data_IF_194479732942
#
_entry.id   IF_194479732942
#
_cell.length_a   1.000
_cell.length_b   1.000
_cell.length_c   1.000
_cell.angle_alpha   90.00
_cell.angle_beta   90.00
_cell.angle_gamma   90.00
#
_symmetry.space_group_name_H-M   'P 1'
#
loop_
_entity.id
_entity.type
_entity.pdbx_description
1 polymer ?
#
# COMPACT_ATOMS: atom_id res chain seq x y z
N UNK A 1 -19.17 -19.18 -24.54
CA UNK A 1 -19.14 -19.45 -23.03
C UNK A 1 -18.03 -18.26 -22.94
N UNK A 2 -16.51 -19.13 -24.12
CA UNK A 2 -15.65 -18.02 -23.44
C UNK A 2 -15.50 -16.79 -23.65
N UNK A 3 -16.26 -16.10 -24.83
CA UNK A 3 -16.46 -14.58 -24.80
C UNK A 3 -16.72 -14.21 -23.88
N UNK A 4 -17.91 -14.55 -22.83
CA UNK A 4 -18.91 -13.73 -21.97
C UNK A 4 -17.76 -13.78 -20.58
N UNK A 5 -16.61 -14.85 -20.45
CA UNK A 5 -15.76 -14.79 -19.47
C UNK A 5 -14.93 -14.14 -19.87
N UNK A 6 -14.24 -13.82 -20.69
CA UNK A 6 -13.47 -12.74 -21.25
C UNK A 6 -13.67 -11.45 -21.00
N UNK A 7 -14.95 -11.14 -21.24
CA UNK A 7 -16.01 -9.45 -21.02
C UNK A 7 -16.04 -9.60 -19.33
N UNK A 8 -16.18 -10.76 -18.51
CA UNK A 8 -16.29 -10.42 -17.14
C UNK A 8 -15.06 -9.98 -16.59
N UNK A 9 -13.63 -10.30 -17.40
CA UNK A 9 -12.07 -10.36 -16.74
C UNK A 9 -12.16 -8.58 -17.21
N UNK A 10 -12.18 -8.11 -18.15
CA UNK A 10 -12.28 -6.97 -18.84
C UNK A 10 -12.84 -5.77 -17.97
N UNK A 11 -14.01 -6.28 -17.55
CA UNK A 11 -14.98 -5.47 -16.67
C UNK A 11 -14.20 -5.17 -15.24
N UNK A 12 -14.26 -6.80 -15.05
CA UNK A 12 -13.37 -6.65 -13.57
C UNK A 12 -12.33 -5.58 -13.22
N UNK A 13 -11.07 -6.06 -14.17
CA UNK A 13 -10.00 -5.33 -14.40
C UNK A 13 -10.37 -3.65 -14.48
N UNK A 14 -11.29 -3.13 -15.45
CA UNK A 14 -11.81 -1.66 -15.68
C UNK A 14 -12.30 -1.19 -13.66
N UNK A 15 -12.57 -1.88 -13.46
CA UNK A 15 -13.92 -1.61 -11.96
C UNK A 15 -12.41 -1.31 -10.84
N UNK A 16 -11.59 -1.89 -11.58
CA UNK A 16 -10.55 -1.92 -10.06
C UNK A 16 -9.53 -0.59 -11.02
N UNK A 17 -9.34 -0.25 -12.12
CA UNK A 17 -9.05 0.47 -12.48
C UNK A 17 -9.76 1.92 -11.55
N UNK A 18 -10.59 2.03 -12.14
CA UNK A 18 -12.10 3.30 -11.54
C UNK A 18 -11.82 3.22 -10.11
N UNK A 19 -11.84 1.93 -9.22
CA UNK A 19 -11.94 2.00 -8.10
C UNK A 19 -10.37 3.02 -7.42
N UNK A 20 -9.44 2.59 -8.03
CA UNK A 20 -8.07 2.96 -7.79
C UNK A 20 -7.81 4.70 -8.13
N UNK A 21 -8.63 4.89 -9.37
CA UNK A 21 -8.88 6.57 -9.83
C UNK A 21 -9.57 7.49 -9.01
N UNK A 22 -10.49 6.94 -8.46
CA UNK A 22 -11.27 7.43 -7.63
C UNK A 22 -10.86 7.78 -6.23
N UNK A 23 -9.71 6.67 -5.52
CA UNK A 23 -9.95 7.07 -4.00
C UNK A 23 -7.76 7.31 -4.15
N UNK A 24 -6.98 7.51 -5.18
CA UNK A 24 -5.97 8.07 -5.03
C UNK A 24 -5.32 8.60 -6.17
N UNK A 25 -5.01 9.93 -6.07
CA UNK A 25 -4.70 10.52 -6.97
C UNK A 25 -2.50 10.51 -7.47
N UNK A 26 -1.88 10.44 -6.11
CA UNK A 26 -0.81 10.18 -6.51
C UNK A 26 0.01 8.96 -7.08
N UNK A 27 -0.89 7.50 -6.41
CA UNK A 27 -0.74 6.81 -7.00
C UNK A 27 -1.27 6.61 -8.32
N UNK A 28 -2.57 6.88 -8.82
CA UNK A 28 -2.65 7.20 -10.11
C UNK A 28 -2.01 7.52 -11.42
N UNK A 29 -1.62 8.54 -10.66
CA UNK A 29 -0.39 9.40 -12.09
C UNK A 29 0.72 8.50 -12.00
N UNK A 30 1.37 7.65 -10.75
CA UNK A 30 2.89 6.95 -11.05
C UNK A 30 2.20 5.54 -11.77
N UNK A 31 0.91 5.58 -11.33
CA UNK A 31 0.74 3.84 -12.22
C UNK A 31 0.56 3.65 -13.59
N UNK A 32 0.43 5.31 -13.99
CA UNK A 32 0.38 5.45 -15.96
C UNK A 32 1.61 4.92 -16.52
N UNK A 33 2.75 4.92 -15.66
CA UNK A 33 4.00 4.89 -16.25
C UNK A 33 4.52 3.44 -16.11
N UNK A 34 3.71 2.40 -15.29
CA UNK A 34 3.62 0.83 -16.01
C UNK A 34 3.30 0.84 -17.40
N UNK A 35 4.06 -0.20 -17.62
CA UNK A 35 3.80 -0.76 -18.79
C UNK A 35 2.53 -1.69 -19.12
N UNK A 36 1.55 -1.51 -19.94
CA UNK A 36 0.22 -1.54 -20.44
C UNK A 36 -0.09 -2.82 -19.54
N UNK A 37 1.03 -4.17 -20.52
CA UNK A 37 0.68 -5.43 -19.44
C UNK A 37 0.66 -5.65 -18.45
N UNK A 38 1.21 -4.81 -17.27
CA UNK A 38 1.14 -4.73 -16.20
C UNK A 38 0.22 -4.31 -15.09
N UNK A 39 -0.09 -3.27 -15.82
CA UNK A 39 -0.55 -2.05 -15.08
C UNK A 39 -2.40 -2.43 -14.59
N UNK A 40 -2.96 -3.45 -15.26
CA UNK A 40 -4.00 -4.10 -14.93
C UNK A 40 -4.21 -4.66 -13.71
N UNK A 41 -2.79 -5.69 -13.48
CA UNK A 41 -2.76 -6.39 -12.25
C UNK A 41 -2.10 -6.03 -11.40
N UNK A 42 -1.67 -4.51 -11.14
CA UNK A 42 -1.72 -3.49 -9.96
C UNK A 42 -2.79 -2.70 -9.54
N UNK A 43 -3.46 -2.70 -10.45
CA UNK A 43 -4.83 -1.81 -10.19
C UNK A 43 -5.90 -2.96 -9.27
N UNK A 44 -5.80 -4.16 -9.90
CA UNK A 44 -6.44 -5.13 -8.92
C UNK A 44 -6.13 -5.76 -7.53
N UNK A 45 -4.38 -5.48 -7.23
CA UNK A 45 -4.06 -5.45 -6.00
C UNK A 45 -4.50 -4.48 -5.39
N UNK A 46 -4.69 -3.38 -5.87
CA UNK A 46 -5.08 -1.89 -4.89
C UNK A 46 -6.66 -1.81 -4.50
N UNK A 47 -7.64 -2.45 -5.83
CA UNK A 47 -8.46 -2.56 -5.40
C UNK A 47 -8.92 -4.06 -4.16
N UNK A 48 -8.28 -4.62 -4.60
CA UNK A 48 -8.29 -6.02 -3.14
C UNK A 48 -8.24 -5.36 -1.63
N UNK A 49 -6.90 -4.55 -1.53
CA UNK A 49 -6.48 -3.94 -0.19
C UNK A 49 -7.44 -2.96 -0.18
N UNK A 50 -8.01 -1.55 -1.07
CA UNK A 50 -9.08 -0.61 -0.84
C UNK A 50 -10.10 -1.14 -0.59
N UNK A 51 -10.91 -2.56 -0.93
CA UNK A 51 -12.16 -3.04 -0.41
C UNK A 51 -11.67 -3.37 1.15
N UNK A 52 -10.63 -3.88 1.00
CA UNK A 52 -10.63 -4.39 2.74
C UNK A 52 -10.30 -3.26 4.08
N UNK A 53 -10.08 -1.80 3.42
CA UNK A 53 -9.90 -0.72 4.00
C UNK A 53 -11.23 -0.15 4.15
N UNK A 54 -12.10 -0.07 3.15
CA UNK A 54 -13.36 0.37 3.42
C UNK A 54 -14.14 -0.87 4.59
N UNK A 55 -14.02 -2.25 4.61
CA UNK A 55 -14.50 -2.74 6.22
C UNK A 55 -13.95 -2.13 7.19
N UNK A 56 -12.95 -1.87 6.89
CA UNK A 56 -11.91 -1.33 8.89
C UNK A 56 -12.14 0.04 8.70
N UNK A 57 -11.94 0.90 7.62
CA UNK A 57 -12.47 2.28 8.17
C UNK A 57 -13.17 3.20 7.95
N UNK A 58 -14.08 2.32 6.95
CA UNK A 58 -15.48 3.00 6.86
C UNK A 58 -16.83 2.50 7.42
N UNK A 59 -16.84 1.00 7.41
CA UNK A 59 -17.71 0.58 8.26
C UNK A 59 -17.66 0.25 9.69
N UNK A 60 -19.09 0.32 9.38
CA UNK A 60 -19.18 0.59 11.79
C UNK A 60 -20.36 0.01 12.45
N UNK A 61 -20.56 -1.30 11.62
CA UNK A 61 -21.21 -2.31 12.05
C UNK A 61 -20.69 -3.03 13.53
N UNK A 62 -21.06 -3.86 14.21
CA UNK A 62 -20.25 -4.67 15.49
C UNK A 62 -20.32 -6.16 14.61
N UNK A 63 -20.50 -6.17 13.27
CA UNK A 63 -20.26 -7.63 12.45
C UNK A 63 -18.79 -7.16 11.77
N UNK A 64 -18.38 -6.14 11.73
CA UNK A 64 -17.50 -5.69 10.97
C UNK A 64 -16.21 -6.81 11.13
N UNK A 65 -15.50 -6.96 12.08
CA UNK A 65 -14.38 -8.77 11.67
C UNK A 65 -15.04 -9.92 11.21
N UNK A 66 -16.58 -9.84 10.74
CA UNK A 66 -17.24 -10.98 10.45
C UNK A 66 -17.21 -10.80 9.21
N UNK A 67 -17.48 -9.45 9.08
CA UNK A 67 -17.53 -8.82 7.47
C UNK A 67 -15.85 -8.89 6.67
N UNK A 68 -14.59 -9.03 7.32
CA UNK A 68 -13.42 -9.04 7.15
C UNK A 68 -13.41 -10.62 7.22
N UNK A 69 -13.70 -11.80 8.21
CA UNK A 69 -13.13 -13.07 7.83
C UNK A 69 -13.59 -13.42 6.85
N UNK A 70 -15.40 -13.27 6.04
CA UNK A 70 -16.00 -13.69 5.03
C UNK A 70 -15.47 -13.11 3.75
N UNK A 71 -15.07 -11.63 4.13
CA UNK A 71 -14.09 -11.29 2.67
C UNK A 71 -12.81 -12.09 2.24
N UNK A 72 -12.24 -12.43 3.25
CA UNK A 72 -10.94 -13.27 3.42
C UNK A 72 -11.31 -14.63 3.00
N UNK A 73 -12.23 -15.34 3.02
CA UNK A 73 -12.68 -16.38 2.40
C UNK A 73 -13.08 -16.87 1.19
N UNK A 74 -14.08 -15.35 0.54
CA UNK A 74 -14.14 -14.95 -1.11
C UNK A 74 -12.52 -14.85 -1.35
N UNK A 75 -11.98 -14.20 -1.22
CA UNK A 75 -10.43 -13.95 -1.90
C UNK A 75 -10.08 -15.51 -1.94
N UNK A 76 -9.75 -16.15 -0.96
CA UNK A 76 -8.72 -17.37 -1.07
C UNK A 76 -9.54 -18.40 -1.99
N UNK A 77 -11.27 -18.31 -1.90
CA UNK A 77 -11.93 -19.14 -2.77
C UNK A 77 -11.88 -18.63 -4.11
N UNK A 78 -11.65 -17.38 -4.57
CA UNK A 78 -11.31 -16.99 -5.70
C UNK A 78 -10.09 -17.55 -6.09
N UNK A 79 -8.76 -17.17 -5.50
CA UNK A 79 -7.73 -17.37 -6.16
C UNK A 79 -7.58 -18.91 -6.26
N UNK A 80 -8.15 -19.63 -5.64
CA UNK A 80 -8.20 -21.52 -5.95
C UNK A 80 -9.02 -21.74 -6.80
N UNK A 81 -10.28 -20.64 -7.28
CA UNK A 81 -10.87 -21.28 -8.04
C UNK A 81 -11.09 -20.64 -9.44
N UNK A 82 -9.95 -19.63 -9.47
CA UNK A 82 -10.42 -18.44 -10.98
C UNK A 82 -10.87 -17.94 -10.66
N UNK A 83 -12.35 -17.42 -9.97
CA UNK A 83 -13.40 -17.30 -10.20
C UNK A 83 -13.98 -16.40 -8.99
N UNK A 84 -14.92 -15.42 -8.93
CA UNK A 84 -15.65 -14.88 -8.18
C UNK A 84 -17.03 -13.80 -8.67
N UNK A 85 -18.01 -13.65 -8.02
CA UNK A 85 -19.41 -13.10 -8.22
C UNK A 85 -18.92 -11.58 -7.79
N UNK A 86 -17.83 -11.08 -6.69
CA UNK A 86 -16.90 -9.96 -7.04
C UNK A 86 -16.00 -9.58 -7.43
N UNK A 87 -16.43 -8.45 -8.85
CA UNK A 87 -15.52 -8.57 -9.97
C UNK A 87 -14.32 -7.94 -9.10
N UNK A 88 -14.27 -7.14 -8.38
CA UNK A 88 -12.41 -6.50 -8.25
C UNK A 88 -11.75 -7.83 -7.30
N UNK A 89 -12.81 -8.76 -6.57
CA UNK A 89 -11.96 -10.14 -6.15
C UNK A 89 -11.82 -10.93 -7.45
N UNK A 90 -12.36 -10.58 -8.09
CA UNK A 90 -12.00 -11.87 -9.66
C UNK A 90 -10.47 -11.46 -10.44
N UNK A 91 -10.63 -10.22 -10.35
CA UNK A 91 -9.47 -9.57 -10.86
C UNK A 91 -7.86 -9.82 -9.98
N UNK A 92 -8.38 -9.70 -8.69
CA UNK A 92 -7.78 -9.58 -7.91
C UNK A 92 -6.90 -11.16 -7.96
N UNK A 93 -8.20 -12.34 -8.08
CA UNK A 93 -7.69 -13.92 -8.13
C UNK A 93 -7.06 -13.99 -10.01
N UNK A 94 -7.60 -13.44 -10.54
CA UNK A 94 -6.59 -13.65 -12.25
C UNK A 94 -5.13 -13.34 -11.92
N UNK A 95 -4.71 -11.83 -10.88
CA UNK A 95 -4.01 -11.80 -10.90
C UNK A 95 -2.98 -12.31 -9.96
N UNK A 96 -3.43 -12.73 -9.11
CA UNK A 96 -2.72 -13.73 -8.15
C UNK A 96 -2.53 -15.06 -8.69
N UNK A 97 -3.03 -15.93 -9.33
CA UNK A 97 -2.98 -17.12 -10.17
C UNK A 97 -2.10 -16.75 -11.06
N UNK A 98 -1.78 -15.65 -11.79
CA UNK A 98 -1.09 -15.17 -13.02
C UNK A 98 0.20 -15.02 -12.37
N UNK A 99 0.72 -14.53 -11.36
CA UNK A 99 2.21 -13.85 -11.01
C UNK A 99 2.76 -15.19 -9.43
N UNK A 100 2.01 -16.10 -8.66
CA UNK A 100 2.01 -16.74 -7.70
C UNK A 100 1.89 -15.58 -6.73
N UNK A 101 0.99 -14.67 -6.38
CA UNK A 101 0.39 -14.27 -4.83
C UNK A 101 0.10 -15.00 -3.94
N UNK A 102 0.50 -15.77 -2.85
CA UNK A 102 0.00 -17.18 -2.92
C UNK A 102 -0.07 -16.54 -1.11
N UNK A 103 -0.61 -17.19 -0.30
CA UNK A 103 -1.16 -17.13 1.24
C UNK A 103 0.08 -16.27 1.84
N UNK A 104 1.04 -16.80 1.74
CA UNK A 104 2.25 -16.19 2.59
C UNK A 104 2.23 -14.52 2.47
N UNK A 105 1.35 -14.22 1.62
CA UNK A 105 1.52 -12.53 0.95
C UNK A 105 0.04 -12.17 1.56
N UNK A 106 -0.72 -12.69 1.17
CA UNK A 106 -2.58 -12.60 1.57
C UNK A 106 -2.42 -12.42 2.90
N UNK A 107 -2.48 -13.58 3.78
CA UNK A 107 -2.68 -13.96 5.30
C UNK A 107 -1.96 -12.45 6.29
N UNK A 108 -0.71 -12.27 6.07
CA UNK A 108 -0.42 -10.92 6.88
C UNK A 108 -0.99 -10.10 6.58
N UNK A 109 -1.34 -9.67 5.64
CA UNK A 109 -2.54 -8.40 5.14
C UNK A 109 -3.93 -8.36 5.75
N UNK A 110 -4.44 -9.47 6.11
CA UNK A 110 -5.92 -9.81 6.28
C UNK A 110 -5.72 -9.94 7.77
N UNK A 111 -4.64 -10.34 8.55
CA UNK A 111 -3.90 -10.20 10.13
C UNK A 111 -3.63 -8.72 10.84
N UNK A 112 -3.22 -8.01 9.85
CA UNK A 112 -3.14 -6.70 10.44
C UNK A 112 -4.27 -5.92 9.92
N UNK A 113 -5.43 -6.21 9.36
CA UNK A 113 -6.61 -5.91 9.33
C UNK A 113 -7.61 -5.85 10.58
N UNK A 114 -7.24 -6.66 10.95
CA UNK A 114 -7.59 -7.46 12.03
C UNK A 114 -7.10 -6.62 13.66
N UNK A 115 -6.08 -6.30 13.24
CA UNK A 115 -5.03 -5.41 14.63
C UNK A 115 -5.67 -4.23 13.88
N UNK A 116 -6.15 -3.50 13.40
CA UNK A 116 -7.22 -2.30 13.10
C UNK A 116 -9.01 -3.19 13.49
N UNK A 117 -9.93 -2.73 13.46
CA UNK A 117 -11.19 -3.38 14.01
C UNK A 117 -10.61 -3.09 15.64
N UNK A 118 -9.70 -3.70 15.87
CA UNK A 118 -9.22 -4.50 17.41
C UNK A 118 -8.66 -3.60 17.97
N UNK A 119 -8.79 -2.56 19.65
CA UNK A 119 -7.93 -1.87 19.77
C UNK A 119 -7.14 -2.35 20.43
N UNK A 120 -5.70 -2.27 20.12
CA UNK A 120 -4.53 -2.97 20.54
C UNK A 120 -3.31 -1.83 20.98
N UNK A 121 -3.20 -1.94 21.85
CA UNK A 121 -1.69 -1.12 22.27
C UNK A 121 -0.33 -1.99 21.27
N UNK A 122 0.41 -0.98 20.96
CA UNK A 122 1.62 -1.26 19.78
C UNK A 122 2.65 -1.42 20.32
N UNK A 123 3.26 -2.57 20.77
CA UNK A 123 4.59 -3.08 21.17
C UNK A 123 5.65 -2.78 19.51
N UNK A 124 6.52 -3.11 20.24
CA UNK A 124 7.44 -3.20 19.10
C UNK A 124 7.18 -4.38 17.78
N UNK A 125 7.04 -5.45 18.62
CA UNK A 125 6.49 -6.31 17.82
C UNK A 125 5.52 -6.43 16.60
N UNK A 126 4.61 -5.52 17.92
CA UNK A 126 2.86 -5.66 17.06
C UNK A 126 3.19 -4.96 15.86
N UNK A 127 4.00 -3.43 16.26
CA UNK A 127 4.39 -2.51 14.88
C UNK A 127 5.17 -3.27 13.93
N UNK A 128 5.99 -4.10 14.06
CA UNK A 128 6.33 -4.58 12.65
C UNK A 128 5.50 -5.86 12.59
N UNK A 129 4.91 -6.57 13.24
CA UNK A 129 4.12 -7.03 12.42
C UNK A 129 3.13 -6.97 11.76
N UNK A 130 2.45 -5.21 12.33
CA UNK A 130 1.23 -4.33 11.20
C UNK A 130 2.02 -3.91 10.35
N UNK A 131 2.94 -3.60 10.38
CA UNK A 131 3.62 -2.68 8.94
C UNK A 131 4.15 -3.82 8.03
N UNK A 132 4.39 -4.78 8.52
CA UNK A 132 4.89 -6.26 7.63
C UNK A 132 3.52 -6.17 6.97
N UNK A 133 2.27 -6.88 7.55
CA UNK A 133 0.97 -6.91 6.99
C UNK A 133 -0.17 -5.54 6.14
N UNK A 134 0.28 -4.57 6.22
CA UNK A 134 -0.12 -3.92 5.97
C UNK A 134 0.31 -2.87 4.69
N UNK A 135 1.77 -2.81 4.96
CA UNK A 135 2.46 -2.37 3.81
C UNK A 135 3.28 -3.29 2.89
N UNK A 136 4.19 -4.13 3.60
CA UNK A 136 5.52 -4.74 2.72
C UNK A 136 4.68 -5.78 1.78
N UNK A 137 4.01 -6.46 2.85
CA UNK A 137 3.55 -7.27 1.60
C UNK A 137 2.87 -7.16 0.34
N UNK A 138 1.74 -5.97 0.39
CA UNK A 138 1.65 -5.07 -0.59
C UNK A 138 3.01 -4.92 -1.81
N UNK A 139 3.48 -4.07 -0.98
CA UNK A 139 4.79 -4.07 -1.89
C UNK A 139 5.40 -5.41 -2.80
N UNK A 140 5.72 -6.42 -2.05
CA UNK A 140 5.96 -7.78 -2.54
C UNK A 140 4.58 -8.39 -3.50
N UNK A 141 3.49 -8.41 -3.36
CA UNK A 141 2.54 -8.56 -4.21
C UNK A 141 2.58 -7.78 -5.43
N UNK A 142 3.46 -6.37 -5.64
CA UNK A 142 3.40 -5.79 -6.81
C UNK A 142 4.66 -6.14 -7.00
N UNK A 143 5.60 -6.55 -6.38
CA UNK A 143 6.52 -6.89 -6.83
C UNK A 143 6.99 -8.10 -7.86
N UNK A 144 5.87 -9.15 -7.55
CA UNK A 144 5.48 -10.28 -7.97
C UNK A 144 5.02 -10.19 -9.72
N UNK A 145 4.07 -9.00 -9.70
CA UNK A 145 3.53 -8.00 -10.68
C UNK A 145 5.03 -7.78 -11.67
N UNK A 146 5.93 -6.98 -11.29
CA UNK A 146 6.83 -6.12 -11.61
C UNK A 146 8.00 -7.17 -12.35
N UNK A 147 8.35 -8.04 -11.55
CA UNK A 147 9.26 -9.40 -12.50
C UNK A 147 8.37 -10.39 -13.12
N UNK A 148 7.01 -9.51 -13.09
CA UNK A 148 6.53 -10.74 -14.05
C UNK A 148 6.56 -12.40 -14.01
N UNK A 149 6.96 -12.61 -12.72
CA UNK A 149 6.60 -14.20 -12.06
C UNK A 149 7.99 -14.68 -11.87
N UNK A 150 9.18 -13.60 -12.37
CA UNK A 150 10.77 -14.22 -12.12
C UNK A 150 11.01 -14.75 -10.69
N UNK A 151 11.36 -15.66 -10.17
CA UNK A 151 11.51 -16.02 -8.76
C UNK A 151 12.95 -15.67 -8.79
N UNK A 152 13.64 -15.20 -9.31
CA UNK A 152 15.18 -14.82 -8.95
C UNK A 152 15.09 -13.19 -8.75
N UNK A 153 14.74 -12.89 -9.31
CA UNK A 153 14.72 -11.22 -9.49
C UNK A 153 13.65 -10.87 -8.34
N UNK A 154 12.61 -11.39 -8.37
CA UNK A 154 12.03 -11.51 -6.65
C UNK A 154 12.39 -11.45 -5.16
N UNK A 155 13.54 -12.73 -5.55
CA UNK A 155 14.30 -13.00 -4.22
C UNK A 155 15.42 -11.63 -3.96
N UNK A 156 16.17 -11.52 -5.36
CA UNK A 156 17.40 -9.84 -5.37
C UNK A 156 16.54 -8.58 -5.03
N UNK A 157 15.44 -8.61 -4.90
CA UNK A 157 14.69 -7.29 -4.83
C UNK A 157 13.25 -7.40 -3.94
N UNK A 158 13.28 -8.34 -3.30
CA UNK A 158 12.60 -8.75 -1.81
C UNK A 158 12.66 -7.62 -0.75
N UNK A 159 13.67 -7.44 -0.34
CA UNK A 159 13.94 -6.65 0.60
C UNK A 159 13.78 -4.92 0.51
N UNK A 160 14.25 -4.23 -0.83
CA UNK A 160 14.58 -3.15 -0.96
C UNK A 160 12.50 -2.67 -1.08
N UNK A 161 11.88 -4.10 -1.89
CA UNK A 161 9.95 -3.87 -1.72
C UNK A 161 9.52 -3.91 -0.67
N UNK A 162 9.79 -4.62 0.48
CA UNK A 162 9.28 -4.77 1.92
C UNK A 162 10.12 -3.28 2.73
N UNK A 163 11.11 -2.83 2.44
CA UNK A 163 11.40 -1.33 2.84
C UNK A 163 10.90 -0.46 2.14
N UNK A 164 10.49 -0.43 1.10
CA UNK A 164 9.57 0.64 0.51
C UNK A 164 8.33 0.69 0.67
N UNK A 165 7.58 -0.59 1.06
CA UNK A 165 6.58 -0.86 1.64
C UNK A 165 6.32 0.05 3.42
N UNK A 166 7.51 -0.38 4.25
CA UNK A 166 7.46 -0.08 5.26
C UNK A 166 7.59 1.55 5.52
N UNK A 167 8.42 2.36 4.50
CA UNK A 167 8.48 3.59 4.69
C UNK A 167 7.45 4.72 4.38
N UNK A 168 6.69 3.32 3.51
CA UNK A 168 5.47 4.53 2.98
C UNK A 168 4.45 4.79 4.08
N UNK A 169 4.50 3.21 4.81
CA UNK A 169 3.13 3.63 6.16
C UNK A 169 3.82 4.09 7.13
N UNK A 170 5.01 3.77 7.30
CA UNK A 170 6.18 4.93 8.33
C UNK A 170 5.85 6.67 7.88
N UNK A 171 6.05 7.14 6.79
CA UNK A 171 4.99 7.75 6.43
C UNK A 171 3.81 8.25 6.70
N UNK A 172 2.68 7.32 6.08
CA UNK A 172 1.48 7.40 6.50
C UNK A 172 1.30 8.05 7.44
N UNK A 173 2.01 6.93 8.84
CA UNK A 173 1.41 6.92 10.82
C UNK A 173 1.81 8.41 10.60
N UNK A 174 2.97 8.95 10.48
CA UNK A 174 3.58 10.18 10.84
C UNK A 174 2.94 11.49 10.23
N UNK A 175 2.15 11.33 9.37
CA UNK A 175 0.97 12.36 8.34
C UNK A 175 -0.29 12.00 8.64
N UNK A 176 -0.84 10.86 9.11
CA UNK A 176 -2.39 11.14 9.55
C UNK A 176 -2.73 10.49 11.42
N UNK A 177 -1.59 11.17 11.88
CA UNK A 177 -1.48 10.74 13.39
C UNK A 177 -2.49 11.70 14.06
N UNK A 178 -3.09 12.45 14.06
CA UNK A 178 -4.24 13.40 14.67
C UNK A 178 -5.74 12.97 14.38
N UNK A 179 -5.53 12.19 13.02
CA UNK A 179 -6.46 11.50 12.75
C UNK A 179 -6.85 10.21 13.46
N UNK A 180 -5.54 9.20 12.90
CA UNK A 180 -5.05 8.28 13.67
C UNK A 180 -5.48 8.16 15.56
N UNK A 181 -5.53 9.23 15.84
CA UNK A 181 -5.45 9.80 17.18
C UNK A 181 -7.06 9.91 17.42
N UNK A 182 -7.38 11.11 17.02
CA UNK A 182 -8.87 11.55 17.16
C UNK A 182 -10.16 10.76 16.67
N UNK A 183 -10.02 10.16 15.75
CA UNK A 183 -11.18 9.18 14.87
C UNK A 183 -11.26 8.10 15.56
N UNK A 184 -9.98 6.60 15.49
CA UNK A 184 -9.58 5.88 15.40
C UNK A 184 -9.35 5.42 16.79
N UNK A 185 -8.71 6.13 17.37
CA UNK A 185 -7.83 6.04 19.44
C UNK A 185 -6.99 5.60 19.14
N UNK A 186 -6.06 5.47 18.16
CA UNK A 186 -4.53 4.55 17.96
C UNK A 186 -3.31 5.42 17.92
N UNK A 187 -2.35 4.97 18.20
CA UNK A 187 -0.76 5.04 18.06
C UNK A 187 -0.12 4.20 17.41
N UNK A 188 0.37 4.48 16.49
CA UNK A 188 1.09 2.98 15.92
C UNK A 188 2.76 2.94 16.45
N UNK A 189 3.40 4.16 16.84
CA UNK A 189 4.62 3.96 17.04
C UNK A 189 4.98 3.03 18.26
N UNK A 190 5.74 3.04 18.78
CA UNK A 190 6.02 1.74 19.69
C UNK A 190 7.02 2.75 20.67
N UNK A 191 6.21 2.83 22.11
CA UNK A 191 6.77 3.94 23.22
C UNK A 191 6.34 5.15 23.14
N UNK A 192 5.44 5.94 22.01
CA UNK A 192 5.13 7.09 21.71
C UNK A 192 3.87 7.30 21.89
N UNK A 193 2.89 8.26 22.73
CA UNK A 193 1.62 8.69 23.47
C UNK A 193 1.75 9.90 22.30
N UNK A 194 0.47 10.34 21.84
CA UNK A 194 0.13 11.30 20.87
C UNK A 194 0.13 12.82 21.98
N UNK A 195 -0.15 12.79 23.32
CA UNK A 195 0.17 13.35 24.09
C UNK A 195 1.27 14.30 24.31
N UNK A 196 2.22 12.90 24.52
CA UNK A 196 3.53 13.20 24.53
C UNK A 196 4.54 13.09 23.69
N UNK A 197 3.97 13.53 22.28
CA UNK A 197 4.74 13.10 21.18
C UNK A 197 5.97 14.50 21.43
N UNK A 198 7.45 14.67 21.20
CA UNK A 198 7.89 15.11 21.14
C UNK A 198 9.13 15.63 19.49
N UNK A 199 9.73 16.39 19.84
CA UNK A 199 11.17 16.52 18.66
C UNK A 199 12.08 15.43 18.57
N UNK A 200 11.97 14.84 20.06
CA UNK A 200 12.92 13.45 19.87
C UNK A 200 11.99 12.08 19.33
N UNK A 201 11.17 12.32 19.67
CA UNK A 201 10.14 11.24 18.84
C UNK A 201 10.31 11.40 17.31
N UNK A 202 9.90 12.63 17.31
CA UNK A 202 10.08 12.95 15.38
C UNK A 202 10.93 12.50 15.11
N UNK A 203 12.21 12.72 15.37
CA UNK A 203 13.55 12.59 14.93
C UNK A 203 14.06 11.61 14.73
N UNK A 204 13.67 10.43 15.55
CA UNK A 204 13.80 8.71 16.09
C UNK A 204 13.07 8.35 14.93
N UNK A 205 11.76 8.36 14.70
CA UNK A 205 10.47 8.33 13.46
C UNK A 205 11.37 8.50 11.87
N UNK A 206 11.92 10.11 12.04
CA UNK A 206 12.69 9.88 10.71
C UNK A 206 13.75 9.46 9.83
N UNK A 207 14.69 9.34 11.28
CA UNK A 207 15.73 8.20 11.02
C UNK A 207 15.34 7.01 10.47
N UNK A 208 14.51 6.40 11.04
CA UNK A 208 13.91 5.11 10.43
C UNK A 208 13.46 4.91 9.61
N UNK A 209 12.53 6.08 9.35
CA UNK A 209 11.79 6.39 7.65
C UNK A 209 12.73 6.83 6.43
N UNK A 210 14.04 7.43 6.91
CA UNK A 210 15.24 7.81 6.03
C UNK A 210 16.48 6.44 5.94
N UNK A 211 16.00 5.67 6.68
CA UNK A 211 17.02 4.25 6.95
C UNK A 211 16.06 3.29 5.55
N UNK A 212 14.86 3.55 5.64
CA UNK A 212 13.94 2.05 4.61
C UNK A 212 13.89 2.87 3.39
N UNK A 213 14.01 4.39 3.10
CA UNK A 213 14.24 4.83 1.61
C UNK A 213 15.65 4.96 0.68
N UNK A 214 16.49 5.19 2.18
CA UNK A 214 17.77 4.84 1.52
C UNK A 214 18.19 3.29 1.13
N UNK A 215 17.66 2.32 1.87
CA UNK A 215 17.34 0.55 1.56
C UNK A 215 16.44 0.13 0.04
N UNK A 216 15.47 0.39 -0.11
CA UNK A 216 14.34 0.92 -1.15
C UNK A 216 15.05 1.50 -2.08
N UNK A 217 15.68 2.21 -2.33
CA UNK A 217 15.60 3.32 -3.80
C UNK A 217 17.31 2.94 -4.06
N UNK A 218 18.15 1.77 -3.43
CA UNK A 218 19.08 0.89 -4.26
C UNK A 218 18.56 -0.20 -5.10
N UNK A 219 17.54 -0.72 -4.45
CA UNK A 219 16.51 -1.77 -5.30
C UNK A 219 15.77 -0.95 -6.59
N UNK A 220 15.32 -0.22 -6.43
CA UNK A 220 14.40 0.85 -7.33
C UNK A 220 15.03 1.03 -8.71
N UNK A 221 16.54 0.97 -8.87
CA UNK A 221 17.11 0.98 -10.44
C UNK A 221 17.21 -0.23 -10.68
N UNK A 222 17.46 -1.03 -9.96
CA UNK A 222 17.44 -2.37 -10.33
C UNK A 222 15.91 -3.20 -10.76
N UNK A 223 14.86 -2.63 -10.76
CA UNK A 223 13.67 -2.80 -11.00
C UNK A 223 13.34 -3.24 -12.39
N UNK A 224 12.71 -3.70 -13.10
CA UNK A 224 12.74 -3.92 -14.55
C UNK A 224 12.04 -2.55 -15.38
N UNK A 225 12.64 -2.40 -16.36
CA UNK A 225 11.74 -1.29 -17.02
C UNK A 225 10.37 -1.05 -17.26
N UNK A 226 9.65 -1.72 -17.09
CA UNK A 226 8.13 -2.12 -16.85
C UNK A 226 7.51 -0.75 -16.14
N UNK A 227 8.20 -1.12 -14.70
CA UNK A 227 7.79 -0.76 -13.31
C UNK A 227 8.83 0.11 -13.20
N UNK A 228 10.13 0.33 -13.46
CA UNK A 228 10.78 1.06 -13.09
C UNK A 228 10.91 2.80 -12.44
N UNK A 229 10.18 3.31 -13.81
CA UNK A 229 9.55 4.81 -13.69
C UNK A 229 8.39 4.61 -12.57
N UNK A 230 7.95 4.41 -12.99
CA UNK A 230 6.18 4.23 -11.61
C UNK A 230 6.76 4.40 -10.59
N UNK A 231 7.57 3.07 -10.05
CA UNK A 231 7.94 3.02 -8.68
C UNK A 231 8.89 4.41 -8.06
N UNK A 232 10.02 4.58 -9.29
CA UNK A 232 11.08 5.90 -8.69
C UNK A 232 9.75 7.06 -8.53
N UNK A 233 9.12 7.24 -9.58
CA UNK A 233 8.18 8.29 -9.49
C UNK A 233 7.28 8.42 -7.84
N UNK A 234 6.73 7.34 -7.79
CA UNK A 234 6.13 7.05 -6.26
C UNK A 234 6.81 7.34 -5.06
N UNK A 235 8.49 7.16 -5.27
CA UNK A 235 9.53 7.13 -4.27
C UNK A 235 9.34 8.89 -4.15
N UNK A 236 9.91 9.47 -5.38
CA UNK A 236 9.61 10.94 -5.53
C UNK A 236 8.36 11.40 -4.81
N UNK A 237 7.29 11.09 -4.95
CA UNK A 237 6.33 11.51 -4.38
C UNK A 237 6.49 11.53 -2.73
N UNK A 238 6.50 10.49 -2.34
CA UNK A 238 6.59 10.39 -0.85
C UNK A 238 7.85 10.66 -0.15
N UNK A 239 9.16 10.53 -0.77
CA UNK A 239 10.24 11.65 -0.42
C UNK A 239 9.88 13.13 -0.65
N UNK A 240 9.59 13.59 -0.80
CA UNK A 240 8.25 14.99 -1.05
C UNK A 240 7.61 15.24 -0.24
N UNK A 241 6.69 14.34 0.08
CA UNK A 241 6.05 14.42 1.57
C UNK A 241 6.86 13.96 2.79
N UNK A 242 7.75 13.24 2.81
CA UNK A 242 8.25 13.24 3.96
C UNK A 242 9.24 14.52 4.85
N UNK A 243 10.02 15.07 3.34
CA UNK A 243 10.66 16.38 3.56
C UNK A 243 9.66 17.42 3.91
N UNK A 244 8.17 17.88 3.71
CA UNK A 244 7.25 18.52 4.37
C UNK A 244 6.71 17.79 6.06
N UNK A 245 6.89 16.20 6.02
CA UNK A 245 6.97 15.84 7.70
C UNK A 245 8.23 16.83 8.35
N UNK A 246 9.28 16.43 7.78
CA UNK A 246 10.44 16.63 8.39
C UNK A 246 10.37 18.55 8.85
N UNK A 247 10.24 19.43 7.69
CA UNK A 247 10.09 20.55 7.83
C UNK A 247 9.02 20.94 8.98
N UNK A 248 7.94 20.21 9.23
CA UNK A 248 6.81 20.53 10.39
C UNK A 248 7.23 20.64 11.29
N UNK A 249 6.35 21.50 12.23
CA UNK A 249 6.71 21.63 13.74
C UNK A 249 5.76 20.06 14.34
N UNK A 250 6.33 19.36 15.44
CA UNK A 250 5.27 18.85 16.26
C UNK A 250 4.03 19.42 16.30
N UNK A 251 3.76 20.78 16.49
CA UNK A 251 2.28 21.31 16.50
C UNK A 251 1.59 21.52 15.44
N UNK A 252 2.55 21.29 14.17
CA UNK A 252 1.33 21.26 13.11
C UNK A 252 1.27 19.50 12.36
N UNK A 253 1.94 18.70 13.30
CA UNK A 253 1.36 16.91 12.73
C UNK A 253 0.61 16.86 13.39
N UNK A 254 0.17 17.73 14.58
CA UNK A 254 -0.58 16.70 15.63
C UNK A 254 -2.28 17.97 15.38
N UNK A 255 -1.94 19.06 14.64
CA UNK A 255 -2.88 20.13 13.99
C UNK A 255 -3.95 19.53 13.04
N UNK A 256 -3.11 19.29 11.88
CA UNK A 256 -3.12 19.06 10.45
C UNK A 256 -2.85 17.82 9.64
N UNK A 257 -3.47 17.33 8.91
CA UNK A 257 -2.68 16.26 8.28
C UNK A 257 -2.20 17.09 6.94
N UNK A 258 -0.61 16.75 6.68
CA UNK A 258 0.05 17.25 5.80
C UNK A 258 -0.29 16.63 4.26
N UNK A 259 0.23 17.14 3.47
CA UNK A 259 -0.11 16.72 2.11
C UNK A 259 0.85 17.74 0.61
N UNK A 260 0.80 16.69 -0.67
CA UNK A 260 1.96 17.29 -1.15
C UNK A 260 0.60 17.77 -2.20
N UNK A 261 0.88 19.44 -2.63
CA UNK A 261 -0.16 20.08 -3.42
C UNK A 261 0.06 19.67 -4.76
N UNK A 262 -1.15 19.88 -5.38
CA UNK A 262 -1.10 18.95 -6.70
C UNK A 262 -0.29 19.80 -7.83
N UNK A 263 -0.42 21.33 -7.86
CA UNK A 263 0.90 21.74 -8.39
C UNK A 263 2.06 21.26 -8.79
N UNK A 264 2.47 20.85 -7.15
CA UNK A 264 3.71 20.22 -6.89
C UNK A 264 3.92 18.89 -7.73
N UNK A 265 2.70 18.04 -7.08
CA UNK A 265 2.92 16.53 -8.08
C UNK A 265 2.74 16.65 -9.62
N UNK A 266 2.75 17.52 -10.26
CA UNK A 266 2.55 17.55 -11.53
C UNK A 266 4.16 17.82 -11.78
N UNK A 267 4.78 18.22 -10.95
CA UNK A 267 6.29 19.10 -11.28
C UNK A 267 6.92 17.57 -10.78
N UNK A 268 6.58 16.89 -9.90
CA UNK A 268 7.33 15.54 -9.59
C UNK A 268 6.94 14.51 -10.63
N UNK A 269 5.71 14.36 -10.98
CA UNK A 269 5.59 13.14 -12.01
C UNK A 269 6.39 13.79 -13.28
N UNK A 270 6.90 15.00 -13.76
CA UNK A 270 7.57 15.25 -14.82
C UNK A 270 9.02 14.81 -14.46
N UNK A 271 9.16 15.10 -13.51
CA UNK A 271 10.79 14.68 -13.06
C UNK A 271 11.19 12.85 -13.15
N UNK A 272 10.10 12.65 -12.38
CA UNK A 272 10.21 11.09 -12.43
C UNK A 272 9.78 10.14 -13.49
N UNK A 273 9.08 10.66 -14.44
CA UNK A 273 8.58 10.31 -15.87
C UNK A 273 10.16 10.58 -16.72
N UNK A 274 10.61 11.45 -16.88
CA UNK A 274 11.78 11.60 -17.28
C UNK A 274 13.32 11.05 -16.90
N UNK A 275 13.11 10.69 -16.09
CA UNK A 275 14.05 9.60 -15.25
C UNK A 275 15.41 10.65 -14.28
N UNK A 276 14.75 12.38 -14.32
CA UNK A 276 15.31 13.06 -13.91
C UNK A 276 15.63 13.14 -12.71
#
# INVERSE_FOLDING_TARGET
MVLLMELYQQVSYELAERLMRRYSTSFSTSSWLLASRIRPHIYAIYGMVRLVDEIVDTYRGDDAMAQLDNFEAVVYQACKQGYSTNPIVHAFALTAQKYGIERELISPFFASMRMDITTMEYDEAAYRRYIYGSAEVVGLMCLKVFVEGDAAQYEQLREGASHLGAAYQKVNFLRDMKADHEVLGRMYFPGVDYLSFSDASKRTIEADIAADFAVAKASVQQLPSTARRAVHTSVIYYEALFQRLQNASVADLKARRIRVPNSVKSVLFARGAVGL
#
